data_IF_347124863115
#
_entry.id   IF_347124863115
#
_cell.length_a   1.000
_cell.length_b   1.000
_cell.length_c   1.000
_cell.angle_alpha   90.00
_cell.angle_beta   90.00
_cell.angle_gamma   90.00
#
_symmetry.space_group_name_H-M   'P 1'
#
loop_
_entity.id
_entity.type
_entity.pdbx_description
1 polymer ?
#
# COMPACT_ATOMS: atom_id res chain seq x y z
N UNK A 1 -10.53 -12.87 -25.20
CA UNK A 1 -11.54 -12.34 -24.34
C UNK A 1 -11.46 -13.29 -23.43
N UNK A 2 -10.24 -13.30 -22.45
CA UNK A 2 -10.02 -14.03 -21.18
C UNK A 2 -10.32 -12.94 -19.95
N UNK A 3 -11.79 -13.78 -19.52
CA UNK A 3 -12.16 -13.18 -18.41
C UNK A 3 -11.43 -13.35 -16.96
N UNK A 4 -10.81 -12.61 -17.10
CA UNK A 4 -9.79 -12.44 -15.17
C UNK A 4 -11.57 -12.62 -14.12
N UNK A 5 -11.17 -13.79 -13.51
CA UNK A 5 -12.12 -13.78 -12.34
C UNK A 5 -12.14 -12.78 -11.04
N UNK A 6 -12.98 -11.66 -11.02
CA UNK A 6 -12.78 -10.58 -10.37
C UNK A 6 -12.65 -11.51 -8.91
N UNK A 7 -11.36 -10.60 -8.12
CA UNK A 7 -11.27 -11.20 -6.99
C UNK A 7 -12.58 -10.51 -5.70
N UNK A 8 -12.69 -11.82 -5.24
CA UNK A 8 -13.89 -11.26 -4.19
C UNK A 8 -13.23 -9.99 -3.23
N UNK A 9 -13.87 -9.13 -3.73
CA UNK A 9 -13.51 -8.02 -2.70
C UNK A 9 -14.30 -8.14 -1.50
N UNK A 10 -13.79 -8.34 -0.49
CA UNK A 10 -14.45 -8.26 0.80
C UNK A 10 -14.36 -6.69 1.28
N UNK A 11 -15.45 -5.86 0.75
CA UNK A 11 -15.35 -4.18 1.37
C UNK A 11 -15.55 -4.12 2.69
N UNK A 12 -14.39 -3.90 3.45
CA UNK A 12 -14.43 -3.93 5.16
C UNK A 12 -13.84 -2.54 5.06
N UNK A 13 -15.52 -2.27 5.65
CA UNK A 13 -14.98 -0.98 6.33
C UNK A 13 -15.25 -1.13 8.19
N UNK A 14 -13.19 -0.67 7.66
CA UNK A 14 -13.26 -0.38 9.42
C UNK A 14 -13.05 0.74 9.70
N UNK A 15 -14.20 1.44 10.61
CA UNK A 15 -14.44 2.46 11.28
C UNK A 15 -14.16 2.95 12.28
N UNK A 16 -12.78 3.78 12.93
CA UNK A 16 -12.69 4.20 13.98
C UNK A 16 -11.96 5.01 13.82
N UNK A 17 -12.05 6.30 12.98
CA UNK A 17 -11.44 7.73 13.32
C UNK A 17 -11.75 8.48 11.74
N UNK A 18 -12.77 9.12 12.19
CA UNK A 18 -13.62 9.45 10.93
C UNK A 18 -13.21 10.22 9.67
N UNK A 19 -11.51 10.33 9.81
CA UNK A 19 -11.19 11.11 9.11
C UNK A 19 -10.21 10.46 7.98
N UNK A 20 -9.94 9.02 7.92
CA UNK A 20 -8.55 8.62 7.73
C UNK A 20 -9.59 7.03 6.83
N UNK A 21 -9.70 6.63 5.91
CA UNK A 21 -10.16 5.26 5.13
C UNK A 21 -8.91 5.31 4.91
N UNK A 22 -8.69 3.45 5.03
CA UNK A 22 -7.92 2.38 4.28
C UNK A 22 -8.87 1.25 3.68
N UNK A 23 -8.89 1.23 2.60
CA UNK A 23 -9.57 -0.06 1.91
C UNK A 23 -8.49 -0.87 1.57
N UNK A 24 -9.02 -1.99 1.99
CA UNK A 24 -7.31 -3.05 1.96
C UNK A 24 -8.43 -4.47 1.23
N UNK A 25 -7.83 -5.34 0.24
CA UNK A 25 -7.60 -6.06 -0.72
C UNK A 25 -6.19 -6.97 -0.77
N UNK A 26 -6.38 -8.45 0.18
CA UNK A 26 -5.66 -9.05 -0.02
C UNK A 26 -5.63 -10.47 -0.63
N UNK A 27 -4.98 -10.85 -1.61
CA UNK A 27 -5.42 -12.05 -2.89
C UNK A 27 -5.21 -12.92 -1.88
N UNK A 28 -5.83 -14.26 -2.34
CA UNK A 28 -5.53 -15.73 -1.68
C UNK A 28 -4.64 -15.87 -2.34
N UNK A 29 -3.65 -16.89 -2.00
CA UNK A 29 -3.35 -17.45 -0.74
C UNK A 29 -2.89 -16.43 0.48
N UNK A 30 -2.12 -15.50 0.12
CA UNK A 30 -2.00 -14.41 0.89
C UNK A 30 -2.30 -14.12 2.05
N UNK A 31 -3.36 -13.50 2.19
CA UNK A 31 -4.28 -13.56 3.43
C UNK A 31 -3.63 -14.90 4.87
N UNK A 32 -3.84 -16.04 4.07
CA UNK A 32 -3.17 -16.97 5.24
C UNK A 32 -2.10 -17.06 5.18
N UNK A 33 -1.04 -16.80 4.12
CA UNK A 33 0.68 -17.04 4.57
C UNK A 33 0.82 -15.69 5.27
N UNK A 34 0.05 -14.10 5.54
CA UNK A 34 0.50 -13.30 6.33
C UNK A 34 0.11 -13.76 7.58
N UNK A 35 -1.37 -14.47 8.19
CA UNK A 35 -2.00 -14.91 9.32
C UNK A 35 -0.89 -15.84 10.24
N UNK A 36 -0.09 -16.54 9.56
CA UNK A 36 0.37 -17.80 9.77
C UNK A 36 1.73 -17.67 10.29
N UNK A 37 2.57 -16.86 8.94
CA UNK A 37 4.17 -16.64 9.08
C UNK A 37 4.29 -15.18 9.77
N UNK A 38 3.57 -14.53 9.61
CA UNK A 38 3.53 -12.75 10.37
C UNK A 38 3.23 -12.89 11.42
N UNK A 39 1.89 -13.37 11.56
CA UNK A 39 1.23 -12.56 12.84
C UNK A 39 1.75 -14.15 14.11
N UNK A 40 1.72 -15.37 13.61
CA UNK A 40 1.74 -16.76 13.97
C UNK A 40 0.78 -17.02 14.60
N UNK A 41 -0.62 -16.91 13.93
CA UNK A 41 -1.72 -17.27 14.20
C UNK A 41 -2.26 -18.47 13.50
N UNK A 42 -2.70 -19.65 13.75
CA UNK A 42 -3.01 -20.83 13.20
C UNK A 42 -4.16 -21.20 13.34
N UNK A 43 -5.17 -20.66 12.39
CA UNK A 43 -6.67 -21.31 13.06
C UNK A 43 -7.00 -22.54 13.18
N UNK A 44 -7.35 -22.80 14.09
CA UNK A 44 -7.57 -24.04 14.35
C UNK A 44 -9.21 -24.70 13.48
N UNK A 45 -9.25 -26.02 13.54
CA UNK A 45 -10.36 -26.44 12.80
C UNK A 45 -11.98 -25.87 13.48
N UNK A 46 -11.86 -24.84 14.13
CA UNK A 46 -12.88 -25.26 15.40
C UNK A 46 -12.99 -23.13 15.16
N UNK A 47 -11.89 -22.98 15.19
CA UNK A 47 -12.38 -21.45 15.25
C UNK A 47 -13.37 -20.74 14.55
N UNK A 48 -14.27 -20.16 15.49
CA UNK A 48 -15.06 -19.49 15.08
C UNK A 48 -14.60 -18.02 14.56
N UNK A 49 -15.68 -17.21 13.78
CA UNK A 49 -15.41 -15.98 13.02
C UNK A 49 -14.77 -14.84 13.99
N UNK A 50 -13.35 -14.95 13.93
CA UNK A 50 -12.79 -13.93 15.27
C UNK A 50 -13.92 -12.36 14.79
N UNK A 51 -13.36 -11.49 15.74
CA UNK A 51 -14.44 -10.51 15.42
C UNK A 51 -13.94 -9.22 14.36
N UNK A 52 -12.67 -9.30 14.20
CA UNK A 52 -11.96 -9.03 13.50
C UNK A 52 -10.79 -9.48 12.83
N UNK A 53 -10.74 -9.38 11.10
CA UNK A 53 -9.74 -9.99 10.94
C UNK A 53 -7.77 -9.58 11.26
N UNK A 54 -7.08 -10.30 12.19
CA UNK A 54 -5.66 -9.91 12.34
C UNK A 54 -5.21 -9.30 11.55
N UNK A 55 -5.01 -9.77 9.65
CA UNK A 55 -4.31 -9.45 8.95
C UNK A 55 -4.66 -8.04 8.99
N UNK A 56 -5.66 -7.88 8.08
CA UNK A 56 -6.97 -6.61 8.09
C UNK A 56 -6.04 -5.61 9.29
N UNK A 57 -6.57 -6.36 10.29
CA UNK A 57 -6.55 -4.73 11.42
C UNK A 57 -4.52 -4.82 11.64
N UNK A 58 -3.78 -5.58 11.55
CA UNK A 58 -2.47 -5.07 10.97
C UNK A 58 -2.25 -4.41 10.45
N UNK A 59 -2.39 -4.39 8.97
CA UNK A 59 -2.07 -4.16 7.44
C UNK A 59 -2.78 -2.57 7.79
N UNK A 60 -3.99 -2.32 8.24
CA UNK A 60 -4.64 -0.97 8.43
C UNK A 60 -3.85 -0.39 9.27
N UNK A 61 -3.44 -1.00 10.46
CA UNK A 61 -2.64 -0.23 11.54
C UNK A 61 -1.63 0.62 10.73
N UNK A 62 -0.35 -0.41 10.64
CA UNK A 62 0.52 -0.14 9.29
C UNK A 62 0.54 1.17 8.28
N UNK A 63 -0.73 1.13 7.81
CA UNK A 63 -1.02 2.72 6.79
C UNK A 63 -1.54 3.71 7.05
N UNK A 64 -2.24 3.57 8.40
CA UNK A 64 -2.60 4.31 9.14
C UNK A 64 -1.55 5.20 10.47
N UNK A 65 -0.21 4.51 10.65
CA UNK A 65 0.85 5.04 11.14
C UNK A 65 1.82 5.69 9.82
N UNK A 66 1.46 5.77 8.69
CA UNK A 66 2.63 5.98 7.83
C UNK A 66 1.60 7.17 7.73
N UNK A 67 0.42 7.06 7.39
CA UNK A 67 -0.77 8.15 6.89
C UNK A 67 -0.30 9.81 8.34
N UNK A 68 -0.63 8.94 9.73
CA UNK A 68 0.12 10.21 10.24
C UNK A 68 1.26 10.73 10.41
N UNK A 69 2.23 10.38 10.21
CA UNK A 69 3.59 10.46 10.01
C UNK A 69 3.95 11.27 8.80
N UNK A 70 3.29 10.96 7.65
CA UNK A 70 3.29 11.85 6.41
C UNK A 70 2.28 12.91 6.60
N UNK A 71 1.79 13.22 7.16
CA UNK A 71 -0.13 14.51 6.85
C UNK A 71 1.02 15.03 7.59
N UNK A 72 1.34 14.71 9.22
CA UNK A 72 1.69 15.40 10.21
C UNK A 72 2.18 16.95 9.83
N UNK A 73 1.38 18.30 10.34
CA UNK A 73 2.20 19.44 9.88
C UNK A 73 1.51 19.73 8.44
N UNK A 74 0.46 18.81 7.81
CA UNK A 74 0.73 19.58 6.27
C UNK A 74 -1.00 19.55 6.35
N UNK A 75 -1.60 20.65 6.06
CA UNK A 75 -3.04 21.27 6.21
C UNK A 75 -4.06 20.41 5.56
N UNK A 76 -3.99 19.02 5.98
CA UNK A 76 -4.58 18.17 5.54
C UNK A 76 -6.30 18.28 6.66
N UNK A 77 -6.14 18.46 7.96
CA UNK A 77 -6.89 18.64 8.85
C UNK A 77 -8.24 18.74 8.48
N UNK A 78 -8.73 19.31 7.16
CA UNK A 78 -9.93 19.54 7.22
C UNK A 78 -10.82 18.83 6.05
N UNK A 79 -10.05 17.64 5.39
CA UNK A 79 -10.98 16.61 4.86
C UNK A 79 -10.33 15.61 5.07
N UNK A 80 -11.12 14.24 5.38
CA UNK A 80 -11.21 13.23 5.69
C UNK A 80 -10.41 12.31 4.07
N UNK A 81 -9.49 11.48 4.17
CA UNK A 81 -8.53 10.96 3.25
C UNK A 81 -9.05 9.39 3.03
N UNK A 82 -9.09 9.04 2.35
CA UNK A 82 -9.01 7.77 1.78
C UNK A 82 -8.21 6.93 0.72
N UNK A 83 -7.06 5.71 1.01
CA UNK A 83 -6.34 5.19 0.10
C UNK A 83 -6.72 3.34 0.07
N UNK A 84 -6.38 3.31 -1.02
CA UNK A 84 -6.07 1.73 -1.28
C UNK A 84 -5.06 1.35 -0.92
N UNK A 85 -4.97 -0.22 -0.46
CA UNK A 85 -3.67 -0.87 0.21
C UNK A 85 -4.40 -2.39 -0.49
N UNK A 86 -3.12 -3.17 -1.76
CA UNK A 86 -3.87 -3.97 -2.11
C UNK A 86 -2.58 -5.37 -1.96
N UNK A 87 -2.58 -6.59 -2.00
CA UNK A 87 -1.11 -7.25 -1.69
C UNK A 87 -1.93 -8.40 -2.63
N UNK A 88 -0.77 -8.68 -3.74
CA UNK A 88 -0.99 -9.41 -4.97
C UNK A 88 0.39 -10.66 -5.15
N UNK A 89 -0.33 -10.62 -6.19
CA UNK A 89 1.11 -11.44 -6.74
C UNK A 89 1.95 -10.76 -7.59
N UNK A 90 3.13 -11.60 -7.99
CA UNK A 90 4.03 -11.01 -9.07
C UNK A 90 3.95 -10.70 -10.29
N UNK A 91 2.73 -11.42 -11.09
CA UNK A 91 2.23 -11.30 -12.37
C UNK A 91 1.50 -10.08 -12.74
N UNK A 92 0.50 -9.76 -11.44
CA UNK A 92 0.13 -8.98 -11.55
C UNK A 92 0.30 -6.89 -11.39
N UNK A 93 1.98 -7.13 -10.47
CA UNK A 93 2.53 -6.10 -10.57
C UNK A 93 3.40 -5.66 -11.51
N UNK A 94 3.96 -7.22 -12.18
CA UNK A 94 4.83 -7.12 -13.41
C UNK A 94 3.99 -6.26 -14.53
N UNK A 95 2.38 -6.54 -14.68
CA UNK A 95 1.65 -6.31 -15.64
C UNK A 95 1.71 -4.24 -15.43
N UNK A 96 1.43 -4.37 -14.05
CA UNK A 96 1.35 -2.96 -14.08
C UNK A 96 2.06 -2.10 -13.71
N UNK A 97 3.37 -2.81 -13.64
CA UNK A 97 4.69 -1.87 -14.17
C UNK A 97 4.81 -1.52 -14.97
N UNK A 98 5.08 -2.95 -16.43
CA UNK A 98 5.40 -2.54 -17.68
C UNK A 98 4.17 -1.44 -18.22
N UNK A 99 2.70 -1.59 -17.45
CA UNK A 99 1.76 -0.75 -18.04
C UNK A 99 1.89 0.51 -17.79
N UNK A 100 2.30 1.01 -16.62
CA UNK A 100 2.35 2.27 -16.04
C UNK A 100 3.58 3.44 -15.91
N UNK A 101 4.51 2.63 -15.79
CA UNK A 101 6.12 2.58 -15.71
C UNK A 101 7.22 2.52 -16.89
N UNK A 102 6.29 1.56 -17.58
CA UNK A 102 7.32 1.28 -18.73
C UNK A 102 8.25 0.49 -18.82
N UNK A 103 8.53 -0.63 -17.37
CA UNK A 103 9.07 -1.31 -16.92
C UNK A 103 8.80 -2.95 -16.71
N UNK A 104 9.37 -3.63 -18.04
CA UNK A 104 8.82 -5.22 -17.91
C UNK A 104 9.36 -5.91 -17.31
N UNK A 105 9.55 -5.32 -16.04
CA UNK A 105 10.20 -6.22 -14.60
C UNK A 105 9.88 -6.29 -13.05
N UNK A 106 8.92 -7.43 -12.59
CA UNK A 106 8.37 -7.80 -11.08
C UNK A 106 9.19 -6.34 -10.10
N UNK A 107 8.33 -5.69 -9.68
CA UNK A 107 8.65 -5.15 -8.65
C UNK A 107 8.17 -5.31 -7.43
N UNK A 108 8.62 -5.06 -5.91
CA UNK A 108 8.01 -5.05 -4.58
C UNK A 108 6.48 -4.22 -4.75
N UNK A 109 6.81 -2.75 -5.29
CA UNK A 109 5.82 -1.90 -4.57
C UNK A 109 5.37 -0.90 -5.20
N UNK A 110 4.20 -0.52 -6.10
CA UNK A 110 3.94 0.46 -6.35
C UNK A 110 2.72 1.30 -6.04
N UNK A 111 2.97 2.55 -6.29
CA UNK A 111 2.52 3.69 -5.45
C UNK A 111 1.60 4.66 -6.97
N UNK A 112 0.31 4.20 -6.78
CA UNK A 112 -0.89 4.94 -7.71
C UNK A 112 -1.08 6.24 -7.25
N UNK A 113 -0.26 7.50 -6.54
CA UNK A 113 -1.15 8.99 -6.57
C UNK A 113 -2.36 9.39 -7.16
N UNK A 114 -3.50 9.53 -6.32
CA UNK A 114 -4.72 11.02 -7.04
C UNK A 114 -3.74 12.41 -7.62
N UNK A 115 -2.78 12.82 -6.58
CA UNK A 115 -2.39 14.53 -6.95
C UNK A 115 -1.29 14.21 -7.47
N UNK A 116 -0.26 13.52 -7.44
CA UNK A 116 1.21 13.41 -7.71
C UNK A 116 1.38 12.56 -9.00
N UNK A 117 1.56 12.74 -10.35
CA UNK A 117 1.92 11.86 -11.15
C UNK A 117 3.19 10.87 -11.05
N UNK A 118 2.82 9.81 -11.70
CA UNK A 118 4.36 9.04 -11.76
C UNK A 118 5.40 9.25 -11.91
N UNK A 119 6.15 9.06 -12.10
CA UNK A 119 7.51 8.92 -13.28
C UNK A 119 7.64 7.81 -14.21
N UNK A 120 7.41 8.26 -16.03
CA UNK A 120 7.82 6.89 -16.83
C UNK A 120 9.13 6.89 -16.71
N UNK A 121 9.37 5.38 -16.85
CA UNK A 121 10.88 5.17 -16.89
C UNK A 121 11.23 4.16 -18.35
N UNK A 122 10.18 3.38 -18.59
CA UNK A 122 10.08 3.27 -19.73
C UNK A 122 10.95 3.87 -21.15
N UNK A 123 11.40 2.52 -22.04
CA UNK A 123 12.41 3.30 -23.11
C UNK A 123 11.56 4.14 -24.26
N UNK A 124 10.53 3.51 -24.30
CA UNK A 124 9.74 4.15 -25.68
C UNK A 124 8.62 5.47 -25.05
N UNK A 125 8.29 6.50 -25.51
CA UNK A 125 7.32 7.18 -24.83
C UNK A 125 5.99 6.63 -24.52
N UNK A 126 5.78 7.25 -22.79
CA UNK A 126 4.20 6.85 -22.37
C UNK A 126 3.36 7.06 -23.34
N UNK A 127 2.31 5.92 -23.26
CA UNK A 127 0.75 6.13 -24.10
C UNK A 127 0.15 7.38 -23.87
N UNK A 128 0.02 8.17 -24.42
CA UNK A 128 -1.02 9.60 -24.93
C UNK A 128 -1.78 9.52 -23.73
N UNK A 129 -1.63 10.59 -22.52
CA UNK A 129 -3.02 10.62 -21.77
C UNK A 129 -4.48 10.82 -22.54
N UNK A 130 -5.17 10.28 -22.73
CA UNK A 130 -6.33 10.51 -23.65
C UNK A 130 -7.13 11.26 -22.78
N UNK A 131 -7.29 11.69 -21.33
CA UNK A 131 -8.25 12.38 -21.20
C UNK A 131 -7.83 13.50 -19.47
N UNK A 132 -7.94 14.62 -19.75
CA UNK A 132 -8.40 15.72 -18.36
C UNK A 132 -9.31 15.18 -17.95
N UNK A 133 -9.64 14.38 -17.49
CA UNK A 133 -10.86 14.21 -16.59
C UNK A 133 -10.88 14.62 -15.48
N UNK A 134 -10.96 15.89 -15.33
CA UNK A 134 -10.97 16.50 -13.93
C UNK A 134 -12.29 15.87 -13.23
N UNK A 135 -11.84 14.75 -12.04
CA UNK A 135 -13.01 14.30 -11.54
C UNK A 135 -13.59 15.13 -10.78
N UNK A 136 -15.14 16.17 -10.65
CA UNK A 136 -15.04 16.83 -8.77
C UNK A 136 -15.82 15.77 -8.24
N UNK A 137 -14.62 15.76 -6.97
CA UNK A 137 -15.48 14.91 -6.08
C UNK A 137 -16.62 15.79 -5.10
N UNK A 138 -17.58 15.24 -4.46
CA UNK A 138 -18.77 15.44 -3.74
C UNK A 138 -17.98 16.54 -2.87
N UNK A 139 -18.44 17.77 -2.40
CA UNK A 139 -17.62 17.95 -0.78
C UNK A 139 -18.06 17.06 0.41
N UNK A 140 -18.41 16.43 0.20
CA UNK A 140 -18.95 15.66 1.43
C UNK A 140 -18.22 14.14 1.38
N UNK A 141 -17.37 14.04 0.31
CA UNK A 141 -16.82 12.82 0.34
C UNK A 141 -15.26 12.81 0.82
N UNK A 142 -14.42 11.28 1.14
CA UNK A 142 -12.94 11.62 1.07
C UNK A 142 -12.34 12.00 0.30
N UNK A 143 -11.72 12.81 0.25
CA UNK A 143 -10.39 12.79 -1.04
C UNK A 143 -9.35 11.71 -0.90
N UNK A 144 -9.52 11.19 -1.80
CA UNK A 144 -8.32 9.84 -2.58
C UNK A 144 -6.87 9.96 -2.60
N UNK A 145 -6.49 9.78 -1.78
CA UNK A 145 -5.05 9.68 -1.60
C UNK A 145 -4.34 8.93 -2.81
N UNK A 146 -4.75 7.64 -3.53
CA UNK A 146 -4.54 6.83 -4.40
C UNK A 146 -4.10 5.42 -3.97
N UNK A 147 -3.48 4.42 -4.86
CA UNK A 147 -3.40 3.12 -4.28
C UNK A 147 -2.17 2.86 -4.26
N UNK A 148 -1.51 1.86 -3.65
CA UNK A 148 -0.40 1.19 -3.13
C UNK A 148 -0.69 -0.29 -2.99
N UNK A 149 0.10 -0.79 -4.11
CA UNK A 149 0.00 -2.66 -4.55
C UNK A 149 1.39 -2.67 -4.09
N UNK A 150 1.22 -3.90 -3.54
CA UNK A 150 2.50 -5.10 -3.25
C UNK A 150 2.63 -6.25 -3.31
N UNK A 151 3.91 -6.63 -4.38
CA UNK A 151 3.56 -7.84 -4.19
C UNK A 151 3.92 -9.15 -3.48
N UNK A 152 3.43 -9.49 -2.70
CA UNK A 152 3.72 -10.68 -1.51
C UNK A 152 4.57 -11.50 -2.01
N UNK A 153 5.13 -12.38 -2.97
CA UNK A 153 6.27 -13.05 -3.18
C UNK A 153 7.77 -12.48 -3.57
N UNK A 154 7.65 -11.08 -3.99
CA UNK A 154 8.78 -10.40 -4.12
C UNK A 154 9.02 -10.03 -3.02
N UNK A 155 8.04 -9.50 -2.05
CA UNK A 155 8.33 -9.11 -0.59
C UNK A 155 9.41 -10.39 0.54
N UNK A 156 8.93 -11.35 0.21
CA UNK A 156 9.03 -12.69 1.13
C UNK A 156 11.02 -13.25 0.37
N UNK A 157 11.48 -12.45 -1.00
CA UNK A 157 12.24 -12.57 -1.46
C UNK A 157 13.27 -11.57 -0.60
N UNK A 158 12.76 -10.14 -0.77
CA UNK A 158 13.74 -8.68 -0.55
C UNK A 158 14.13 -9.23 0.76
N UNK A 159 12.68 -9.73 2.13
CA UNK A 159 13.18 -9.91 3.24
C UNK A 159 14.18 -10.98 3.64
N UNK A 160 14.12 -12.07 2.70
CA UNK A 160 15.32 -13.37 2.78
C UNK A 160 16.67 -12.25 2.18
N UNK A 161 16.69 -12.01 1.14
CA UNK A 161 18.17 -10.87 1.19
C UNK A 161 18.50 -10.10 2.09
N UNK A 162 17.63 -8.96 1.98
CA UNK A 162 18.03 -8.18 3.40
C UNK A 162 18.04 -8.90 4.75
N UNK A 163 18.17 -10.40 5.29
CA UNK A 163 18.15 -10.75 6.12
C UNK A 163 17.20 -10.27 7.32
N UNK A 164 16.13 -9.52 6.68
CA UNK A 164 15.15 -8.75 7.94
C UNK A 164 13.88 -9.82 8.33
N UNK A 165 13.09 -9.50 9.07
CA UNK A 165 11.57 -10.53 9.53
C UNK A 165 10.64 -9.52 8.43
N UNK A 166 10.03 -10.89 7.74
CA UNK A 166 8.78 -10.70 6.47
C UNK A 166 7.92 -9.54 6.90
N UNK A 167 7.88 -9.20 8.65
CA UNK A 167 7.04 -8.48 8.57
C UNK A 167 7.61 -7.24 8.26
N UNK A 168 8.78 -7.19 9.18
CA UNK A 168 9.78 -6.15 8.72
C UNK A 168 9.30 -5.02 7.43
N UNK A 169 9.54 -5.98 6.62
CA UNK A 169 9.90 -6.02 4.92
C UNK A 169 8.46 -5.17 4.63
N UNK A 170 7.41 -6.10 4.76
CA UNK A 170 6.42 -6.10 4.06
C UNK A 170 5.84 -4.14 4.99
N UNK A 171 5.99 -4.37 6.01
CA UNK A 171 5.42 -3.16 6.90
C UNK A 171 6.06 -1.74 6.50
N UNK A 172 7.67 -1.88 5.65
CA UNK A 172 8.41 -0.86 5.22
C UNK A 172 7.91 -0.57 4.06
N UNK A 173 7.51 -1.70 3.41
CA UNK A 173 6.71 -1.34 1.64
C UNK A 173 5.61 -0.61 1.58
N UNK A 174 4.72 -0.92 3.01
CA UNK A 174 3.37 -0.46 3.56
C UNK A 174 3.84 1.15 3.63
N UNK A 175 4.64 1.43 4.19
CA UNK A 175 4.81 2.50 4.65
C UNK A 175 5.52 3.17 3.85
N UNK A 176 6.06 2.67 2.92
CA UNK A 176 6.94 3.44 1.90
C UNK A 176 6.00 4.15 0.74
N UNK A 177 5.09 3.21 0.36
CA UNK A 177 4.28 3.14 -0.79
C UNK A 177 3.11 4.65 -0.48
N UNK A 178 2.72 4.65 1.01
CA UNK A 178 2.06 5.34 1.39
C UNK A 178 2.12 7.20 1.68
N UNK A 179 3.99 7.27 1.86
CA UNK A 179 4.83 8.34 1.76
C UNK A 179 4.80 8.48 0.58
N UNK A 180 5.08 7.88 -0.68
CA UNK A 180 4.99 8.31 -1.93
C UNK A 180 3.30 9.00 -2.29
N UNK A 181 2.71 8.17 -2.03
CA UNK A 181 1.12 8.92 -2.41
C UNK A 181 0.53 10.10 -1.91
N UNK A 182 1.95 10.59 -1.14
CA UNK A 182 1.45 11.84 0.13
C UNK A 182 2.63 13.06 -0.79
N UNK A 183 3.13 12.55 -1.90
CA UNK A 183 3.88 13.46 -2.16
C UNK A 183 5.52 13.24 -1.67
N UNK A 184 5.94 12.45 -0.80
CA UNK A 184 7.47 12.21 -0.71
C UNK A 184 8.22 11.43 -1.69
N UNK A 185 9.45 11.49 -1.55
CA UNK A 185 10.30 11.06 -2.85
C UNK A 185 11.58 11.12 -2.13
N UNK A 186 12.52 10.29 -3.19
CA UNK A 186 13.57 9.88 -2.80
C UNK A 186 14.24 10.46 -4.02
N UNK A 187 14.35 11.03 -5.17
CA UNK A 187 14.75 11.58 -6.08
C UNK A 187 16.18 11.79 -5.44
N UNK A 188 16.51 13.25 -4.64
CA UNK A 188 17.62 13.50 -4.03
C UNK A 188 17.55 13.37 -3.03
N UNK A 189 19.37 13.35 -2.08
CA UNK A 189 19.49 13.20 -1.05
C UNK A 189 18.96 13.72 0.31
N UNK A 190 18.54 14.96 0.00
CA UNK A 190 17.51 15.63 1.11
C UNK A 190 16.05 15.04 1.20
N UNK A 191 15.44 14.84 -0.09
CA UNK A 191 14.01 14.17 0.05
C UNK A 191 14.28 12.76 0.57
N UNK A 192 15.22 11.78 0.23
CA UNK A 192 15.82 10.49 0.69
C UNK A 192 15.76 10.23 2.38
N UNK A 193 17.16 11.38 2.56
CA UNK A 193 16.63 11.50 4.16
C UNK A 193 15.54 11.78 5.04
N UNK A 194 14.43 12.62 4.20
CA UNK A 194 13.20 13.09 5.02
C UNK A 194 12.42 11.64 4.77
N UNK A 195 12.49 10.89 3.28
CA UNK A 195 11.37 9.92 3.87
C UNK A 195 12.27 8.90 4.57
N UNK A 196 13.08 8.29 4.73
CA UNK A 196 13.69 7.58 5.70
C UNK A 196 13.45 7.66 7.23
N UNK A 197 14.08 9.02 7.16
CA UNK A 197 13.03 9.87 8.86
C UNK A 197 11.53 9.39 8.95
N UNK A 198 10.69 9.93 8.16
CA UNK A 198 9.23 9.37 8.20
C UNK A 198 9.17 7.86 8.18
N UNK A 199 9.46 6.81 7.41
CA UNK A 199 9.47 5.61 7.21
C UNK A 199 10.09 5.04 9.04
N UNK A 200 10.93 5.58 9.38
CA UNK A 200 11.22 4.98 10.85
C UNK A 200 11.07 5.30 11.80
N UNK A 201 10.15 6.41 11.57
CA UNK A 201 8.99 7.19 13.01
C UNK A 201 8.06 6.59 12.78
N UNK A 202 7.16 6.06 11.43
CA UNK A 202 5.94 5.42 11.28
C UNK A 202 6.26 3.71 11.90
N UNK A 203 7.31 3.14 11.79
CA UNK A 203 7.82 1.61 12.08
C UNK A 203 8.17 1.96 13.75
N UNK A 204 8.59 2.57 14.27
CA UNK A 204 8.99 2.63 15.52
C UNK A 204 7.26 2.96 16.71
N UNK A 205 6.55 3.99 15.86
CA UNK A 205 5.48 3.93 16.45
C UNK A 205 4.49 2.53 16.32
N UNK A 206 4.87 1.63 15.39
CA UNK A 206 4.45 0.27 15.46
C UNK A 206 5.37 -1.01 16.39
N UNK A 207 6.36 -0.76 16.97
CA UNK A 207 7.41 -1.19 17.48
C UNK A 207 7.51 -2.04 16.55
N UNK A 208 7.79 -1.97 15.14
CA UNK A 208 8.55 -2.63 14.27
C UNK A 208 10.54 -2.39 14.41
N UNK A 209 10.98 -3.06 14.79
CA UNK A 209 12.56 -2.93 14.80
C UNK A 209 12.77 -2.57 12.98
N UNK A 210 13.92 -1.25 13.42
CA UNK A 210 14.14 -0.89 12.02
C UNK A 210 15.81 -1.01 12.35
#
# INVERSE_FOLDING_TARGET
MVTVPSPQVRDLYLNSQEDRQVYLSVDEPFSGSILTEILGVTLGKNSGELPVDPVEDWLTSIARAALNVALDGVGYETQGTQLSLVITDDETVHELNAQFRGLDEVTDVLSFSADHPGHWEGEEEPPEDTGDFAFVMPPDELSPLGEVIISYPQTQRQAEEHGVPLAHELALLVVHGVLHLTGHDHLDPEETTVMQSKERTALTALNISV
#
